data_IF_734290545982
#
_entry.id   IF_734290545982
#
_cell.length_a   1.000
_cell.length_b   1.000
_cell.length_c   1.000
_cell.angle_alpha   90.00
_cell.angle_beta   90.00
_cell.angle_gamma   90.00
#
_symmetry.space_group_name_H-M   'P 1'
#
loop_
_entity.id
_entity.type
_entity.pdbx_description
1 polymer ?
#
# COMPACT_ATOMS: atom_id res chain seq x y z
N UNK A 1 -95.03 59.46 -13.10
CA UNK A 1 -94.46 58.08 -12.33
C UNK A 1 -93.16 57.62 -12.59
N UNK A 2 -92.21 58.14 -12.32
CA UNK A 2 -91.40 58.40 -10.76
C UNK A 2 -92.04 57.52 -9.91
N UNK A 3 -90.90 56.28 -10.36
CA UNK A 3 -90.24 55.61 -8.80
C UNK A 3 -89.52 55.88 -8.92
N UNK A 4 -88.53 56.75 -7.58
CA UNK A 4 -87.59 57.13 -6.93
C UNK A 4 -86.98 55.66 -6.77
N UNK A 5 -86.06 55.22 -7.49
CA UNK A 5 -85.13 53.82 -6.74
C UNK A 5 -84.19 54.33 -5.64
N UNK A 6 -84.75 54.16 -4.16
CA UNK A 6 -84.67 54.28 -2.75
C UNK A 6 -83.77 53.01 -2.74
N UNK A 7 -82.55 52.85 -3.54
CA UNK A 7 -81.26 51.86 -3.29
C UNK A 7 -81.30 51.70 -1.52
N UNK A 8 -81.51 51.34 -0.46
CA UNK A 8 -81.79 51.60 0.66
C UNK A 8 -80.16 51.57 1.24
N UNK A 9 -79.61 52.91 1.94
CA UNK A 9 -78.46 53.50 1.90
C UNK A 9 -77.81 52.40 2.76
N UNK A 10 -78.06 51.12 3.76
CA UNK A 10 -77.88 49.99 4.27
C UNK A 10 -77.14 49.07 3.52
N UNK A 11 -77.93 48.62 2.39
CA UNK A 11 -77.83 47.84 1.22
C UNK A 11 -76.41 47.84 0.16
N UNK A 12 -76.55 49.15 0.17
CA UNK A 12 -74.97 49.95 -0.75
C UNK A 12 -73.76 50.13 0.22
N UNK A 13 -74.17 50.03 1.50
CA UNK A 13 -73.07 49.91 2.26
C UNK A 13 -72.32 48.56 2.21
N UNK A 14 -73.49 47.01 2.52
CA UNK A 14 -72.89 46.13 2.91
C UNK A 14 -72.44 45.77 1.26
N UNK A 15 -72.97 46.05 0.28
CA UNK A 15 -72.06 45.49 -0.66
C UNK A 15 -70.43 46.55 -1.32
N UNK A 16 -70.05 47.37 -0.88
CA UNK A 16 -69.50 47.87 -1.07
C UNK A 16 -68.10 47.18 0.27
N UNK A 17 -68.88 46.66 1.54
CA UNK A 17 -68.25 45.73 2.15
C UNK A 17 -67.62 44.01 1.61
N UNK A 18 -69.03 43.92 1.13
CA UNK A 18 -68.28 42.75 0.28
C UNK A 18 -67.68 42.70 -0.79
N UNK A 19 -67.60 43.85 -1.75
CA UNK A 19 -66.25 44.40 -2.89
C UNK A 19 -65.21 43.95 -2.15
N UNK A 20 -65.54 44.92 -1.26
CA UNK A 20 -63.88 45.04 -0.40
C UNK A 20 -63.04 43.40 0.77
N UNK A 21 -64.43 42.84 1.10
CA UNK A 21 -63.83 41.83 1.54
C UNK A 21 -63.34 40.45 0.53
N UNK A 22 -64.07 40.61 -1.03
CA UNK A 22 -63.29 40.12 -2.14
C UNK A 22 -61.90 40.49 -2.27
N UNK A 23 -62.29 42.01 -2.66
CA UNK A 23 -60.97 42.30 -3.00
C UNK A 23 -59.38 42.02 -1.96
N UNK A 24 -59.41 41.17 -0.68
CA UNK A 24 -58.54 41.66 0.48
C UNK A 24 -58.47 43.10 1.13
N UNK A 25 -59.07 43.77 0.57
CA UNK A 25 -59.24 45.19 1.08
C UNK A 25 -60.02 44.94 2.62
N UNK A 26 -59.58 44.34 3.44
CA UNK A 26 -60.15 44.05 4.84
C UNK A 26 -60.14 45.55 6.26
N UNK A 27 -58.91 46.20 5.80
CA UNK A 27 -58.81 47.37 6.75
C UNK A 27 -60.23 48.26 6.09
N UNK A 28 -60.31 48.42 4.89
CA UNK A 28 -61.10 49.09 4.41
C UNK A 28 -62.88 49.34 4.62
N UNK A 29 -63.13 48.50 5.05
CA UNK A 29 -64.42 47.69 5.43
C UNK A 29 -64.52 49.10 6.79
N UNK A 30 -65.58 49.36 6.75
CA UNK A 30 -66.12 50.13 7.67
C UNK A 30 -66.09 49.10 9.59
N UNK A 31 -65.52 49.81 10.30
CA UNK A 31 -65.99 49.11 12.24
C UNK A 31 -67.14 49.91 12.03
N UNK A 32 -68.29 48.51 12.43
CA UNK A 32 -69.71 48.83 12.87
C UNK A 32 -69.85 47.62 13.63
N UNK A 33 -70.42 47.94 14.86
CA UNK A 33 -70.73 46.74 15.71
C UNK A 33 -72.13 46.18 15.27
N UNK A 34 -73.09 46.54 14.62
CA UNK A 34 -74.43 46.73 14.14
C UNK A 34 -74.91 45.68 12.69
N UNK A 35 -75.55 45.08 12.82
CA UNK A 35 -75.99 44.96 11.31
C UNK A 35 -75.05 44.30 9.97
N UNK A 36 -75.57 43.97 9.18
CA UNK A 36 -74.62 43.10 7.89
C UNK A 36 -72.98 43.49 7.93
N UNK A 37 -72.76 45.10 7.36
CA UNK A 37 -71.60 45.38 7.70
C UNK A 37 -70.33 45.09 8.86
N UNK A 38 -71.42 44.88 10.09
CA UNK A 38 -70.21 44.30 11.25
C UNK A 38 -70.03 42.95 11.13
N UNK A 39 -70.60 42.06 10.25
CA UNK A 39 -70.54 40.51 10.44
C UNK A 39 -69.65 40.54 9.03
N UNK A 40 -69.64 41.46 8.16
CA UNK A 40 -68.47 41.15 6.92
C UNK A 40 -67.38 41.71 7.49
N UNK A 41 -67.55 42.66 8.80
CA UNK A 41 -65.70 43.34 9.31
C UNK A 41 -65.45 41.85 10.10
N UNK A 42 -66.14 41.41 11.08
CA UNK A 42 -65.30 40.36 11.67
C UNK A 42 -65.18 38.70 10.85
N UNK A 43 -65.80 38.53 9.53
CA UNK A 43 -65.51 38.25 8.63
C UNK A 43 -64.19 38.34 8.17
N UNK A 44 -63.95 39.21 7.53
CA UNK A 44 -63.01 40.03 7.47
C UNK A 44 -61.48 39.92 8.28
N UNK A 45 -61.74 40.09 9.33
CA UNK A 45 -60.63 40.30 10.63
C UNK A 45 -60.21 38.42 10.93
N UNK A 46 -61.59 37.31 10.66
CA UNK A 46 -61.03 36.22 10.62
C UNK A 46 -60.29 35.79 9.11
N UNK A 47 -60.50 36.26 7.84
CA UNK A 47 -59.86 36.09 6.86
C UNK A 47 -58.30 36.62 6.91
N UNK A 48 -58.46 37.61 7.79
CA UNK A 48 -57.03 38.72 7.76
C UNK A 48 -56.00 37.54 8.81
N UNK A 49 -56.70 37.29 9.70
CA UNK A 49 -55.96 35.84 11.04
C UNK A 49 -55.78 34.86 10.05
N UNK A 50 -55.97 34.25 9.62
CA UNK A 50 -56.32 33.05 8.68
C UNK A 50 -55.00 33.08 7.55
N UNK A 51 -55.24 34.66 6.54
CA UNK A 51 -53.93 34.72 5.76
C UNK A 51 -52.72 34.75 7.16
N UNK A 52 -53.02 35.58 7.64
CA UNK A 52 -51.41 35.88 8.31
C UNK A 52 -51.18 34.18 8.57
N UNK A 53 -51.93 33.41 9.16
CA UNK A 53 -51.21 31.98 9.61
C UNK A 53 -50.95 31.07 8.42
N UNK A 54 -51.65 31.24 7.22
CA UNK A 54 -51.14 31.03 5.86
C UNK A 54 -49.88 31.41 5.55
N UNK A 55 -49.70 32.52 5.32
CA UNK A 55 -48.64 33.06 4.91
C UNK A 55 -47.35 32.68 5.83
N UNK A 56 -47.42 33.15 7.15
CA UNK A 56 -46.49 32.26 8.17
C UNK A 56 -45.87 30.88 7.69
N UNK A 57 -46.65 29.85 7.99
CA UNK A 57 -46.53 28.49 7.52
C UNK A 57 -45.93 28.22 5.86
N UNK A 58 -46.39 29.80 4.74
CA UNK A 58 -45.77 29.48 3.61
C UNK A 58 -44.56 29.58 3.16
N UNK A 59 -44.04 30.76 4.49
CA UNK A 59 -42.44 31.38 4.28
C UNK A 59 -41.78 30.23 5.14
N UNK A 60 -42.92 29.81 5.97
CA UNK A 60 -41.67 28.31 6.76
C UNK A 60 -41.18 27.48 5.69
N UNK A 61 -42.33 26.94 4.89
CA UNK A 61 -42.36 26.15 4.16
C UNK A 61 -41.21 26.18 2.60
N UNK A 62 -41.04 27.57 2.53
CA UNK A 62 -39.80 28.07 2.07
C UNK A 62 -38.30 27.94 2.10
N UNK A 63 -38.47 28.56 3.33
CA UNK A 63 -37.48 28.04 4.29
C UNK A 63 -36.97 26.99 4.14
N UNK A 64 -37.51 25.60 4.57
CA UNK A 64 -37.07 24.49 4.58
C UNK A 64 -37.07 23.79 3.06
N UNK A 65 -37.45 24.35 2.21
CA UNK A 65 -37.18 23.27 1.33
C UNK A 65 -36.33 24.09 0.43
N UNK A 66 -35.56 25.79 0.70
CA UNK A 66 -34.29 26.51 0.19
C UNK A 66 -33.34 25.43 0.99
N UNK A 67 -33.33 25.38 2.21
CA UNK A 67 -32.16 24.26 3.11
C UNK A 67 -31.96 23.05 2.60
N UNK A 68 -33.27 21.99 2.13
CA UNK A 68 -33.23 20.97 1.55
C UNK A 68 -32.34 20.92 0.04
N UNK A 69 -32.55 22.04 -0.87
CA UNK A 69 -31.53 22.49 -2.11
C UNK A 69 -30.45 22.64 -1.50
N UNK A 70 -29.58 23.11 -0.63
CA UNK A 70 -28.34 23.66 -0.30
C UNK A 70 -28.05 22.06 0.02
N UNK A 71 -28.46 21.56 1.08
CA UNK A 71 -28.03 20.12 1.15
C UNK A 71 -27.89 19.11 0.60
N UNK A 72 -29.03 19.18 -0.23
CA UNK A 72 -29.23 18.51 -2.15
C UNK A 72 -27.86 18.69 -2.93
N UNK A 73 -27.16 20.19 -3.22
CA UNK A 73 -26.00 20.83 -3.23
C UNK A 73 -24.65 19.92 -2.77
N UNK A 74 -24.73 19.97 -1.49
CA UNK A 74 -23.61 19.56 -0.84
C UNK A 74 -23.13 17.85 -0.80
N UNK A 75 -24.73 17.34 -1.12
CA UNK A 75 -24.78 15.53 -1.28
C UNK A 75 -23.83 15.09 -2.75
N UNK A 76 -23.98 16.24 -3.49
CA UNK A 76 -23.35 16.07 -5.36
C UNK A 76 -21.77 16.18 -5.03
N UNK A 77 -21.83 17.49 -3.89
CA UNK A 77 -20.25 17.12 -4.22
C UNK A 77 -19.80 16.13 -3.29
N UNK A 78 -20.01 15.87 -1.96
CA UNK A 78 -19.66 14.32 -1.79
C UNK A 78 -19.49 13.54 -2.57
N UNK A 79 -20.77 12.84 -2.82
CA UNK A 79 -20.95 12.00 -4.35
C UNK A 79 -19.75 11.92 -5.24
N UNK A 80 -19.25 13.55 -5.54
CA UNK A 80 -18.18 13.40 -6.81
C UNK A 80 -16.57 13.14 -5.73
N UNK A 81 -16.71 13.60 -4.66
CA UNK A 81 -15.25 13.07 -4.36
C UNK A 81 -15.26 11.69 -3.80
N UNK A 82 -16.13 11.34 -3.67
CA UNK A 82 -16.32 9.45 -3.26
C UNK A 82 -15.77 9.42 -4.78
N UNK A 83 -16.49 9.11 -5.98
CA UNK A 83 -16.02 9.09 -7.41
C UNK A 83 -14.85 9.18 -8.12
N UNK A 84 -14.26 10.55 -7.45
CA UNK A 84 -12.51 10.94 -7.59
C UNK A 84 -11.96 9.52 -6.98
N UNK A 85 -12.16 9.53 -5.65
CA UNK A 85 -11.01 8.42 -4.73
C UNK A 85 -10.96 7.15 -5.35
N UNK A 86 -12.38 7.30 -5.62
CA UNK A 86 -12.85 5.68 -6.45
C UNK A 86 -12.00 5.03 -7.72
N UNK A 87 -11.74 6.16 -8.26
CA UNK A 87 -11.13 6.32 -9.50
C UNK A 87 -9.21 6.02 -8.96
N UNK A 88 -8.86 6.75 -8.16
CA UNK A 88 -7.30 6.29 -7.37
C UNK A 88 -7.14 5.42 -6.96
N UNK A 89 -8.11 4.38 -6.09
CA UNK A 89 -8.25 3.26 -6.09
C UNK A 89 -8.44 2.40 -7.17
N UNK A 90 -8.66 2.34 -8.04
CA UNK A 90 -8.66 1.84 -9.66
C UNK A 90 -7.55 1.52 -9.91
N UNK A 91 -6.62 2.98 -10.39
CA UNK A 91 -5.28 2.90 -10.71
C UNK A 91 -4.58 2.28 -9.66
N UNK A 92 -4.88 2.33 -8.23
CA UNK A 92 -3.41 1.62 -7.69
C UNK A 92 -3.76 -0.04 -7.60
N UNK A 93 -4.78 -0.16 -8.10
CA UNK A 93 -5.34 -1.45 -7.82
C UNK A 93 -5.25 -2.50 -9.37
N UNK A 94 -4.26 -1.56 -10.41
CA UNK A 94 -3.62 -2.17 -11.84
C UNK A 94 -2.45 -1.99 -11.49
N UNK A 95 -1.91 -1.05 -10.91
CA UNK A 95 -0.69 -1.23 -11.06
C UNK A 95 0.15 -2.31 -9.65
N UNK A 96 -1.16 -2.37 -8.46
CA UNK A 96 -1.13 -3.78 -7.83
C UNK A 96 -0.61 -5.23 -8.42
N UNK A 97 -1.35 -5.38 -9.96
CA UNK A 97 -1.61 -6.12 -10.49
C UNK A 97 -0.24 -6.52 -11.54
N UNK A 98 0.10 -5.24 -11.71
CA UNK A 98 1.41 -5.32 -13.09
C UNK A 98 1.98 -5.49 -11.51
N UNK A 99 2.60 -5.07 -10.82
CA UNK A 99 3.74 -5.93 -9.34
C UNK A 99 3.78 -6.92 -9.30
N UNK A 100 2.07 -7.68 -8.64
CA UNK A 100 2.27 -8.91 -8.63
C UNK A 100 2.90 -9.76 -9.89
N UNK A 101 2.49 -9.33 -11.43
CA UNK A 101 2.89 -10.11 -12.07
C UNK A 101 4.63 -10.08 -12.59
N UNK A 102 4.64 -9.27 -11.74
CA UNK A 102 6.14 -8.60 -12.09
C UNK A 102 7.00 -9.59 -10.62
N UNK A 103 6.61 -9.94 -9.75
CA UNK A 103 7.03 -10.72 -8.53
C UNK A 103 7.07 -12.16 -9.02
N UNK A 104 5.93 -12.35 -9.68
CA UNK A 104 5.52 -13.88 -10.63
C UNK A 104 6.82 -14.28 -11.39
N UNK A 105 7.37 -13.21 -12.43
CA UNK A 105 7.77 -13.73 -12.91
C UNK A 105 9.58 -14.16 -12.13
N UNK A 106 9.84 -13.22 -11.31
CA UNK A 106 11.09 -12.80 -10.66
C UNK A 106 10.66 -14.16 -9.61
N UNK A 107 9.57 -14.65 -8.86
CA UNK A 107 9.50 -15.90 -8.53
C UNK A 107 9.85 -17.73 -9.65
N UNK A 108 8.99 -17.48 -10.47
CA UNK A 108 9.40 -18.85 -11.40
C UNK A 108 11.24 -18.58 -11.79
N UNK A 109 11.87 -17.10 -12.26
CA UNK A 109 13.48 -17.56 -12.38
C UNK A 109 13.85 -17.78 -11.17
N UNK A 110 13.66 -17.55 -10.15
CA UNK A 110 14.19 -17.93 -8.82
C UNK A 110 14.19 -19.34 -8.60
N UNK A 111 13.36 -19.86 -8.60
CA UNK A 111 12.59 -21.28 -8.61
C UNK A 111 13.86 -22.25 -10.03
N UNK A 112 13.72 -21.72 -11.15
CA UNK A 112 14.80 -22.12 -11.67
C UNK A 112 16.27 -22.14 -11.83
N UNK A 113 16.33 -20.93 -11.28
CA UNK A 113 17.93 -20.58 -10.90
C UNK A 113 18.70 -21.61 -9.48
N UNK A 114 17.09 -22.03 -8.46
CA UNK A 114 17.30 -23.25 -7.18
C UNK A 114 16.95 -24.58 -8.16
N UNK A 115 16.71 -24.87 -8.76
CA UNK A 115 16.63 -26.11 -9.86
C UNK A 115 18.08 -26.51 -10.28
N UNK A 116 18.39 -25.48 -11.07
CA UNK A 116 20.02 -25.33 -11.12
C UNK A 116 21.30 -25.39 -10.56
N UNK A 117 21.08 -24.77 -9.30
CA UNK A 117 21.91 -25.12 -8.06
C UNK A 117 21.45 -26.15 -7.99
N UNK A 118 20.61 -27.02 -7.23
CA UNK A 118 19.68 -28.18 -6.60
C UNK A 118 21.29 -29.51 -7.89
N UNK A 119 20.68 -29.16 -9.06
CA UNK A 119 21.65 -30.22 -9.75
C UNK A 119 22.84 -29.80 -9.96
N UNK A 120 23.71 -28.52 -9.37
CA UNK A 120 24.93 -28.75 -9.15
C UNK A 120 25.52 -29.06 -8.01
N UNK A 121 24.55 -29.04 -6.92
CA UNK A 121 25.04 -29.62 -5.78
C UNK A 121 25.06 -31.34 -6.27
N UNK A 122 24.16 -31.86 -6.94
CA UNK A 122 24.33 -33.71 -7.07
C UNK A 122 24.87 -33.72 -7.68
N UNK A 123 25.03 -32.89 -8.65
CA UNK A 123 26.64 -33.46 -9.44
C UNK A 123 28.19 -33.15 -8.45
N UNK A 124 28.30 -32.37 -7.57
CA UNK A 124 29.06 -31.94 -6.62
C UNK A 124 29.62 -33.23 -5.62
N UNK A 125 28.17 -34.02 -5.26
CA UNK A 125 28.33 -35.11 -5.06
C UNK A 125 28.72 -36.03 -5.18
N UNK A 126 28.20 -36.42 -6.48
CA UNK A 126 28.63 -37.58 -7.14
C UNK A 126 30.14 -37.24 -7.76
N UNK A 127 30.47 -36.05 -7.76
CA UNK A 127 31.98 -35.94 -8.30
C UNK A 127 32.74 -36.10 -6.85
N UNK A 128 32.79 -35.48 -5.37
CA UNK A 128 32.65 -36.30 -4.40
C UNK A 128 33.26 -38.01 -3.76
N UNK A 129 32.27 -38.26 -4.48
CA UNK A 129 31.65 -39.86 -4.37
C UNK A 129 33.10 -40.33 -5.41
N UNK A 130 33.35 -40.25 -6.45
CA UNK A 130 34.09 -40.40 -7.66
C UNK A 130 35.61 -40.18 -6.90
N UNK A 131 35.80 -39.05 -6.18
CA UNK A 131 37.21 -38.87 -5.78
C UNK A 131 37.58 -39.76 -4.25
N UNK A 132 37.01 -39.84 -3.61
CA UNK A 132 36.80 -40.75 -2.82
C UNK A 132 37.43 -41.98 -2.81
N UNK A 133 36.62 -42.32 -4.08
CA UNK A 133 36.36 -44.51 -4.65
C UNK A 133 38.43 -43.85 -5.06
N UNK A 134 38.78 -42.57 -5.68
CA UNK A 134 40.18 -42.62 -6.31
C UNK A 134 41.20 -42.47 -4.85
N UNK A 135 41.02 -42.29 -3.98
CA UNK A 135 41.65 -42.41 -2.82
C UNK A 135 41.87 -43.43 -1.97
N UNK A 136 40.88 -43.97 -2.40
CA UNK A 136 40.96 -45.53 -1.76
C UNK A 136 41.68 -46.52 -2.66
N UNK A 137 41.88 -46.58 -4.15
CA UNK A 137 42.46 -47.06 -5.33
C UNK A 137 44.23 -46.44 -5.11
N UNK A 138 44.31 -45.43 -4.41
CA UNK A 138 45.58 -44.84 -3.93
C UNK A 138 45.84 -45.39 -3.08
N UNK A 139 45.36 -45.77 -1.95
CA UNK A 139 45.47 -46.13 -0.53
C UNK A 139 46.00 -47.69 -0.94
N UNK A 140 45.16 -48.34 -1.07
CA UNK A 140 45.45 -49.91 -1.67
C UNK A 140 46.99 -49.96 -2.69
N UNK A 141 47.15 -49.00 -3.78
CA UNK A 141 48.82 -48.61 -4.59
C UNK A 141 49.90 -48.82 -3.41
N UNK A 142 49.41 -47.84 -2.79
CA UNK A 142 50.98 -47.64 -1.19
C UNK A 142 51.03 -48.45 -0.59
N UNK A 143 49.60 -49.32 -0.39
CA UNK A 143 50.14 -50.19 0.54
C UNK A 143 50.44 -51.82 -0.14
N UNK A 144 49.98 -51.95 -1.18
CA UNK A 144 50.89 -52.64 -1.84
C UNK A 144 52.40 -52.49 -2.26
N UNK A 145 52.73 -51.14 -2.91
CA UNK A 145 54.04 -51.05 -2.90
C UNK A 145 54.86 -50.82 -1.46
N UNK A 146 54.48 -50.91 -0.76
CA UNK A 146 54.97 -50.99 0.99
C UNK A 146 55.34 -52.37 1.20
N UNK A 147 54.18 -53.33 1.41
CA UNK A 147 54.62 -54.73 1.30
C UNK A 147 56.00 -54.98 0.22
N UNK A 148 55.98 -54.66 -0.78
CA UNK A 148 57.17 -55.08 -2.27
C UNK A 148 58.45 -54.53 -1.42
N UNK A 149 58.52 -53.62 -0.97
CA UNK A 149 59.64 -52.53 -0.25
C UNK A 149 59.92 -53.26 0.73
N UNK A 150 59.54 -53.92 1.65
CA UNK A 150 59.60 -54.62 2.99
C UNK A 150 60.03 -56.50 2.76
N UNK A 151 59.28 -56.90 1.24
CA UNK A 151 59.76 -57.94 0.58
C UNK A 151 61.42 -57.92 0.31
N UNK A 152 61.91 -56.58 -0.49
CA UNK A 152 62.82 -56.27 -1.04
C UNK A 152 64.07 -56.01 -0.19
N UNK A 153 63.72 -55.74 2.11
CA UNK A 153 64.41 -55.09 2.64
C UNK A 153 64.57 -56.71 3.31
N UNK A 154 63.91 -57.48 3.36
CA UNK A 154 64.15 -58.93 3.84
C UNK A 154 65.02 -59.55 3.00
N UNK A 155 65.14 -59.65 1.49
CA UNK A 155 65.92 -60.00 0.95
C UNK A 155 67.51 -59.47 0.65
N UNK A 156 67.66 -58.26 0.70
CA UNK A 156 68.97 -57.43 1.13
C UNK A 156 69.36 -57.81 2.83
N UNK A 157 68.51 -57.87 3.89
CA UNK A 157 68.78 -58.98 5.23
C UNK A 157 69.66 -60.56 4.45
N UNK A 158 68.79 -60.73 4.15
CA UNK A 158 69.25 -62.37 3.76
C UNK A 158 71.20 -62.03 2.95
N UNK A 159 70.96 -61.33 1.93
CA UNK A 159 72.16 -60.43 0.97
C UNK A 159 73.49 -60.59 1.93
N UNK A 160 73.05 -59.29 2.62
CA UNK A 160 73.65 -59.41 3.72
C UNK A 160 74.39 -60.35 4.96
N UNK A 161 73.51 -61.08 5.17
CA UNK A 161 74.19 -62.35 6.01
C UNK A 161 75.10 -63.33 5.24
N UNK A 162 74.83 -63.46 4.03
CA UNK A 162 75.67 -64.39 2.91
C UNK A 162 76.71 -63.74 2.50
N UNK A 163 77.03 -62.31 2.44
CA UNK A 163 78.00 -61.64 2.59
C UNK A 163 78.66 -61.51 3.93
N UNK A 164 78.33 -61.60 5.27
CA UNK A 164 78.81 -61.86 6.14
C UNK A 164 79.64 -63.50 6.18
N UNK A 165 78.94 -64.40 5.86
CA UNK A 165 79.78 -66.21 5.73
C UNK A 165 80.89 -65.48 5.06
N UNK A 166 80.72 -64.85 3.95
CA UNK A 166 82.09 -65.19 3.07
C UNK A 166 83.12 -64.32 3.45
N UNK A 167 83.32 -63.19 4.04
CA UNK A 167 84.06 -62.20 4.55
C UNK A 167 84.75 -63.41 5.63
N UNK A 168 83.76 -64.49 6.46
CA UNK A 168 84.05 -65.22 7.95
C UNK A 168 85.15 -66.45 6.93
N UNK A 169 84.32 -66.66 5.88
CA UNK A 169 85.85 -67.90 5.81
C UNK A 169 87.02 -67.15 4.65
N UNK A 170 86.78 -66.01 4.23
CA UNK A 170 87.74 -65.13 3.68
C UNK A 170 88.96 -64.98 4.85
N UNK A 171 88.77 -64.65 5.91
CA UNK A 171 89.29 -64.30 7.31
C UNK A 171 90.09 -65.57 7.25
N UNK A 172 88.93 -67.12 7.64
CA UNK A 172 89.38 -68.29 8.12
C UNK A 172 90.51 -68.96 6.85
N UNK A 173 90.55 -68.02 5.32
CA UNK A 173 91.11 -69.00 4.41
C UNK A 173 92.85 -68.10 4.45
N UNK A 174 92.53 -66.70 4.80
CA UNK A 174 93.46 -65.88 5.14
C UNK A 174 94.91 -66.38 5.94
N UNK A 175 93.84 -67.13 7.26
CA UNK A 175 94.33 -67.51 8.84
C UNK A 175 95.22 -69.36 8.10
N UNK A 176 94.45 -69.82 7.76
CA UNK A 176 94.86 -71.05 6.78
C UNK A 176 96.35 -70.56 6.42
N UNK A 177 96.31 -70.06 5.10
CA UNK A 177 97.27 -69.32 4.16
C UNK A 177 98.01 -68.99 5.08
N UNK A 178 98.35 -67.98 5.92
CA UNK A 178 99.52 -67.82 6.43
C UNK A 178 99.77 -69.12 7.42
N UNK A 179 99.12 -69.54 8.28
CA UNK A 179 99.98 -70.62 8.61
C UNK A 179 100.43 -71.85 7.84
N UNK A 180 100.15 -71.78 6.48
CA UNK A 180 100.72 -72.87 5.64
C UNK A 180 101.84 -71.89 4.95
N UNK A 181 102.41 -70.19 5.43
CA UNK A 181 103.11 -69.54 4.52
C UNK A 181 104.06 -69.73 6.04
N UNK A 182 104.03 -69.99 7.02
CA UNK A 182 104.71 -70.16 8.08
C UNK A 182 105.49 -71.30 8.01
N UNK A 183 104.71 -72.91 8.04
CA UNK A 183 105.21 -73.93 7.98
C UNK A 183 105.72 -74.29 6.60
N UNK A 184 105.61 -73.78 5.50
CA UNK A 184 106.60 -73.63 4.13
C UNK A 184 107.89 -72.46 4.33
N UNK A 185 107.95 -72.16 5.33
CA UNK A 185 109.54 -70.92 5.77
C UNK A 185 110.09 -72.36 6.45
N UNK A 186 109.13 -72.88 7.84
CA UNK A 186 110.16 -74.12 8.91
C UNK A 186 110.45 -75.07 7.93
N UNK A 187 109.50 -75.56 6.56
CA UNK A 187 110.42 -76.42 5.80
C UNK A 187 112.02 -76.23 4.89
N UNK A 188 112.33 -75.04 4.95
CA UNK A 188 113.18 -74.25 4.02
C UNK A 188 113.54 -74.43 2.87
N UNK A 189 114.43 -75.10 2.34
CA UNK A 189 114.50 -75.15 0.55
C UNK A 189 113.25 -75.95 0.28
N UNK A 190 112.99 -76.89 0.92
CA UNK A 190 111.97 -77.87 0.32
C UNK A 190 110.42 -77.30 0.36
N UNK A 191 110.08 -76.03 0.84
CA UNK A 191 109.28 -75.35 0.84
C UNK A 191 108.78 -74.42 0.21
N UNK A 192 109.85 -73.58 -0.57
CA UNK A 192 109.84 -72.37 -1.78
C UNK A 192 108.60 -72.50 -2.57
N UNK A 193 108.21 -73.58 -3.22
CA UNK A 193 107.30 -74.28 -3.69
C UNK A 193 105.89 -73.72 -3.56
N UNK A 194 105.39 -73.98 -2.06
CA UNK A 194 104.28 -74.01 -1.20
C UNK A 194 104.18 -72.79 -1.02
N UNK A 195 105.50 -71.53 -0.30
CA UNK A 195 105.58 -70.66 0.03
C UNK A 195 104.70 -69.44 -1.21
N UNK A 196 104.97 -69.56 -1.79
CA UNK A 196 104.54 -68.97 -3.15
C UNK A 196 102.91 -69.13 -3.67
N UNK A 197 102.44 -70.46 -3.27
CA UNK A 197 100.78 -70.60 -3.16
C UNK A 197 100.42 -70.09 -2.29
N UNK A 198 100.81 -70.40 -1.23
CA UNK A 198 99.83 -69.75 0.15
C UNK A 198 99.96 -68.39 0.23
N UNK A 199 101.08 -67.76 -0.38
CA UNK A 199 100.83 -66.43 -0.77
C UNK A 199 99.64 -65.71 -1.28
N UNK A 200 100.15 -66.65 -2.82
CA UNK A 200 98.59 -66.14 -3.68
C UNK A 200 97.29 -66.48 -2.86
N UNK A 201 97.13 -67.33 -2.40
CA UNK A 201 95.99 -67.78 -1.54
C UNK A 201 95.97 -66.60 -0.10
N UNK A 202 96.60 -66.05 0.39
CA UNK A 202 96.66 -65.12 0.94
C UNK A 202 96.51 -63.61 0.69
N UNK A 203 96.80 -63.53 -0.28
CA UNK A 203 96.42 -62.53 -1.03
C UNK A 203 95.31 -62.64 -2.01
N UNK A 204 94.51 -63.49 -2.46
CA UNK A 204 92.98 -63.51 -2.98
C UNK A 204 92.04 -63.53 -1.28
N UNK A 205 92.63 -64.15 -1.05
CA UNK A 205 91.63 -64.11 0.67
C UNK A 205 91.61 -62.57 1.26
N UNK A 206 92.81 -61.63 1.01
CA UNK A 206 92.17 -60.42 1.27
C UNK A 206 91.93 -59.89 0.03
N UNK A 207 91.74 -59.84 -0.89
CA UNK A 207 90.77 -59.03 -1.89
C UNK A 207 89.18 -59.89 -2.19
N UNK A 208 88.97 -61.00 -1.23
CA UNK A 208 87.77 -61.35 -1.15
C UNK A 208 87.39 -60.46 0.17
N UNK A 209 87.96 -60.40 1.27
CA UNK A 209 87.17 -59.74 2.18
C UNK A 209 87.49 -58.39 1.76
N UNK A 210 88.21 -57.84 1.15
CA UNK A 210 87.70 -56.31 0.63
C UNK A 210 86.44 -55.95 0.06
N UNK A 211 86.43 -57.03 -0.92
CA UNK A 211 85.57 -57.22 -1.83
C UNK A 211 84.08 -57.72 -0.94
N UNK A 212 84.53 -58.51 -0.13
CA UNK A 212 82.90 -58.45 0.50
C UNK A 212 83.14 -57.14 1.57
N UNK A 213 83.78 -56.53 1.81
CA UNK A 213 83.67 -55.37 2.68
C UNK A 213 82.67 -53.95 2.02
N UNK A 214 83.18 -53.88 0.59
CA UNK A 214 82.36 -53.19 -0.21
C UNK A 214 81.19 -53.34 -0.73
N UNK A 215 80.73 -54.90 -0.35
CA UNK A 215 79.61 -55.08 -1.12
C UNK A 215 78.57 -55.19 0.36
N UNK A 216 79.19 -55.28 1.52
CA UNK A 216 78.57 -55.00 2.81
C UNK A 216 77.72 -53.23 2.75
N UNK A 217 78.59 -52.31 2.23
CA UNK A 217 78.33 -50.91 2.86
C UNK A 217 77.68 -51.11 1.83
N UNK A 218 77.53 -51.51 0.48
CA UNK A 218 76.54 -51.65 -0.76
C UNK A 218 75.54 -51.65 -0.07
N UNK A 219 75.06 -52.87 0.76
CA UNK A 219 73.92 -53.80 1.15
C UNK A 219 73.42 -52.52 2.48
N UNK A 220 73.93 -51.98 3.61
CA UNK A 220 73.57 -51.42 4.13
C UNK A 220 73.06 -49.60 3.60
N UNK A 221 73.67 -49.27 2.91
CA UNK A 221 73.31 -48.18 1.77
C UNK A 221 71.70 -48.46 1.42
N UNK A 222 71.53 -49.52 0.75
CA UNK A 222 70.64 -49.99 0.14
C UNK A 222 69.21 -50.31 1.04
N UNK A 223 69.43 -50.64 2.50
CA UNK A 223 68.70 -50.80 3.33
C UNK A 223 68.01 -49.58 3.85
N UNK A 224 69.25 -48.76 4.14
CA UNK A 224 68.75 -47.43 5.06
C UNK A 224 68.12 -46.60 3.80
N UNK A 225 67.83 -46.82 2.33
CA UNK A 225 67.27 -46.09 1.05
C UNK A 225 65.66 -47.05 1.29
N UNK A 226 65.91 -47.88 1.52
CA UNK A 226 64.56 -48.88 1.43
C UNK A 226 63.34 -48.38 2.74
N UNK A 227 64.43 -48.60 3.96
CA UNK A 227 63.89 -47.63 5.09
C UNK A 227 62.95 -46.45 5.05
N UNK A 228 63.84 -45.32 4.33
CA UNK A 228 63.67 -44.19 3.43
C UNK A 228 62.01 -44.12 2.80
N UNK A 229 61.78 -45.39 2.12
CA UNK A 229 60.91 -45.29 1.31
C UNK A 229 59.62 -45.51 1.94
N UNK A 230 60.23 -46.56 2.61
CA UNK A 230 58.76 -47.31 3.99
C UNK A 230 58.10 -46.12 4.61
N UNK A 231 59.26 -44.94 5.30
CA UNK A 231 58.79 -44.19 5.96
C UNK A 231 58.33 -42.52 4.85
N UNK A 232 58.18 -42.71 3.80
CA UNK A 232 57.85 -41.79 3.07
C UNK A 232 56.61 -42.21 2.24
N UNK A 233 56.51 -43.65 2.06
CA UNK A 233 55.35 -44.51 2.12
C UNK A 233 54.33 -44.58 2.90
N UNK A 234 54.34 -44.08 4.41
CA UNK A 234 53.77 -44.45 5.32
C UNK A 234 52.79 -42.71 5.55
N UNK A 235 54.03 -41.93 5.17
CA UNK A 235 53.35 -40.59 5.38
C UNK A 235 52.15 -40.16 4.28
N UNK A 236 52.79 -40.95 2.86
CA UNK A 236 52.21 -40.83 1.87
C UNK A 236 50.28 -41.26 1.88
N UNK A 237 50.15 -42.70 2.74
CA UNK A 237 49.04 -43.08 3.66
C UNK A 237 47.65 -42.77 4.03
N UNK A 238 48.69 -42.13 5.01
CA UNK A 238 48.68 -40.92 5.90
C UNK A 238 47.81 -39.36 5.25
N UNK A 239 48.72 -38.94 4.77
CA UNK A 239 47.97 -37.86 3.37
C UNK A 239 46.46 -38.19 2.43
N UNK A 240 46.92 -39.47 2.28
CA UNK A 240 45.76 -39.71 1.50
C UNK A 240 44.34 -40.36 2.44
N UNK A 241 44.50 -40.70 3.69
CA UNK A 241 43.62 -40.86 4.17
C UNK A 241 42.64 -39.56 5.22
N UNK A 242 43.59 -38.50 5.35
CA UNK A 242 43.25 -37.04 5.28
C UNK A 242 42.34 -36.80 4.24
N UNK A 243 43.18 -36.48 2.84
CA UNK A 243 42.34 -36.40 1.56
C UNK A 243 41.30 -36.95 1.43
N UNK A 244 40.67 -38.31 1.55
CA UNK A 244 39.46 -39.25 1.63
C UNK A 244 38.49 -38.20 2.94
N UNK A 245 39.08 -37.90 3.89
CA UNK A 245 38.55 -37.17 5.06
C UNK A 245 37.61 -35.89 4.46
N UNK A 246 38.46 -35.58 3.97
CA UNK A 246 38.23 -33.76 3.22
C UNK A 246 37.45 -33.74 2.44
N UNK A 247 37.33 -34.35 1.38
CA UNK A 247 36.52 -34.98 0.21
C UNK A 247 35.46 -35.38 0.88
N UNK A 248 35.71 -36.29 1.71
CA UNK A 248 33.95 -37.17 2.14
C UNK A 248 33.13 -35.51 3.22
N UNK A 249 33.96 -34.98 3.96
CA UNK A 249 33.34 -33.65 4.14
C UNK A 249 32.38 -33.00 2.84
N UNK A 250 33.00 -32.33 1.99
CA UNK A 250 32.59 -31.63 0.89
C UNK A 250 31.36 -32.39 0.30
N UNK A 251 31.29 -33.28 0.26
CA UNK A 251 30.06 -34.43 -0.69
C UNK A 251 29.28 -33.96 0.93
N UNK A 252 29.13 -34.08 2.07
CA UNK A 252 28.48 -33.82 2.80
C UNK A 252 27.58 -33.02 3.06
N UNK A 253 28.80 -32.01 2.68
CA UNK A 253 27.92 -29.87 2.61
C UNK A 253 27.32 -30.20 1.34
N UNK A 254 27.55 -30.34 0.20
CA UNK A 254 26.98 -30.25 -1.51
C UNK A 254 25.51 -31.26 -1.28
N UNK A 255 25.78 -31.99 -0.23
CA UNK A 255 24.37 -32.81 0.26
C UNK A 255 23.50 -31.94 1.14
N UNK A 256 23.86 -31.43 1.83
CA UNK A 256 22.90 -30.15 2.81
C UNK A 256 22.84 -29.18 2.43
N UNK A 257 23.46 -28.61 1.08
CA UNK A 257 23.53 -27.57 0.06
C UNK A 257 22.06 -28.02 -0.69
N UNK A 258 21.67 -29.13 -1.39
CA UNK A 258 20.73 -29.80 -2.36
C UNK A 258 19.38 -29.99 -1.18
N UNK A 259 19.62 -30.09 -0.48
CA UNK A 259 17.99 -29.95 0.88
C UNK A 259 17.71 -28.98 0.76
N UNK A 260 18.85 -27.83 1.34
CA UNK A 260 17.94 -26.45 1.29
C UNK A 260 17.55 -25.69 0.20
N UNK A 261 18.36 -25.96 -0.61
CA UNK A 261 17.51 -25.77 -1.91
C UNK A 261 15.89 -26.24 -2.35
N UNK A 262 15.93 -28.04 -2.25
CA UNK A 262 14.49 -28.18 -1.73
C UNK A 262 13.49 -27.21 -1.38
N UNK A 263 14.47 -26.93 -0.13
CA UNK A 263 13.50 -26.04 0.68
C UNK A 263 12.84 -24.69 0.23
N UNK A 264 13.79 -24.18 -0.93
CA UNK A 264 13.83 -23.26 -1.56
C UNK A 264 12.47 -23.31 -2.67
N UNK A 265 12.47 -24.01 -3.22
CA UNK A 265 11.69 -24.60 -4.63
C UNK A 265 10.62 -24.57 -4.14
N UNK A 266 9.96 -25.45 -2.72
CA UNK A 266 8.97 -25.09 -2.28
C UNK A 266 8.30 -24.17 -1.71
N UNK A 267 9.43 -23.02 -0.98
CA UNK A 267 8.81 -21.59 -0.87
C UNK A 267 8.34 -20.91 -2.07
N UNK A 268 8.92 -20.68 -2.81
CA UNK A 268 8.99 -20.42 -4.22
C UNK A 268 7.76 -20.94 -5.25
N UNK A 269 6.96 -22.51 -4.79
CA UNK A 269 5.51 -22.72 -5.03
C UNK A 269 4.64 -22.22 -3.92
N UNK A 270 4.80 -21.87 -2.60
CA UNK A 270 3.65 -20.81 -1.84
C UNK A 270 4.05 -19.59 -1.90
N UNK A 271 5.02 -18.39 -2.40
CA UNK A 271 4.82 -17.80 -2.47
C UNK A 271 4.02 -17.33 -4.52
N UNK A 272 3.69 -18.71 -5.38
CA UNK A 272 3.12 -18.75 -6.61
C UNK A 272 1.75 -18.54 -6.20
N UNK A 273 1.35 -19.35 -4.74
CA UNK A 273 0.25 -19.39 -4.22
C UNK A 273 -0.05 -18.58 -4.13
N UNK A 274 0.00 -17.50 -3.69
CA UNK A 274 0.03 -16.01 -2.82
C UNK A 274 -0.36 -15.25 -3.91
N UNK A 275 0.75 -14.79 -4.54
CA UNK A 275 0.42 -14.10 -5.80
C UNK A 275 -0.90 -14.59 -6.37
N UNK A 276 -1.65 -15.65 -6.88
CA UNK A 276 -2.45 -15.99 -7.44
C UNK A 276 -3.79 -15.29 -6.36
N UNK A 277 -3.66 -15.53 -5.35
CA UNK A 277 -4.72 -15.02 -4.48
C UNK A 277 -4.50 -13.72 -4.42
N UNK A 278 -3.54 -12.87 -4.67
CA UNK A 278 -3.35 -11.29 -4.67
C UNK A 278 -3.97 -10.84 -5.83
N UNK A 279 -3.78 -11.54 -6.93
CA UNK A 279 -4.37 -11.30 -8.32
C UNK A 279 -5.44 -11.09 -8.50
N UNK A 280 -6.23 -12.53 -7.82
CA UNK A 280 -8.33 -12.72 -7.62
C UNK A 280 -8.61 -11.39 -6.63
N UNK A 281 -7.79 -10.91 -5.15
CA UNK A 281 -8.30 -9.97 -4.36
C UNK A 281 -8.05 -8.55 -5.25
N UNK A 282 -7.37 -8.54 -5.96
CA UNK A 282 -7.38 -7.18 -6.68
C UNK A 282 -8.25 -7.12 -7.72
N UNK A 283 -8.17 -8.17 -8.37
CA UNK A 283 -9.87 -7.95 -9.59
C UNK A 283 -11.22 -7.84 -8.74
N UNK A 284 -11.24 -8.41 -7.31
CA UNK A 284 -12.44 -7.91 -6.69
C UNK A 284 -12.48 -6.53 -6.12
N UNK A 285 -11.65 -5.80 -5.51
CA UNK A 285 -11.34 -4.64 -5.75
C UNK A 285 -11.50 -3.91 -6.43
N UNK A 286 -11.22 -3.87 -8.02
CA UNK A 286 -11.17 -3.10 -9.17
C UNK A 286 -12.78 -3.50 -9.89
N UNK A 287 -13.87 -4.39 -9.52
CA UNK A 287 -15.03 -4.63 -9.48
C UNK A 287 -16.00 -3.84 -8.25
N UNK A 288 -15.57 -4.30 -7.19
CA UNK A 288 -16.02 -3.30 -6.32
C UNK A 288 -15.65 -1.72 -6.48
N UNK A 289 -14.84 -1.14 -6.81
CA UNK A 289 -14.82 0.03 -7.58
C UNK A 289 -15.73 0.65 -8.67
N UNK A 290 -15.61 -0.51 -9.58
CA UNK A 290 -16.82 -0.11 -11.00
C UNK A 290 -18.31 -0.25 -10.01
N UNK A 291 -18.75 -1.02 -9.18
CA UNK A 291 -19.93 -1.32 -8.67
C UNK A 291 -19.94 0.51 -7.67
N UNK A 292 -18.91 1.11 -7.02
CA UNK A 292 -19.29 2.25 -6.51
C UNK A 292 -19.64 3.47 -7.52
N UNK A 293 -18.80 3.20 -8.83
CA UNK A 293 -18.92 4.54 -9.83
C UNK A 293 -20.04 4.51 -10.25
N UNK A 294 -21.05 3.06 -10.23
CA UNK A 294 -22.49 3.02 -10.63
C UNK A 294 -23.16 3.51 -9.71
N UNK A 295 -22.99 3.03 -8.66
CA UNK A 295 -23.91 3.19 -7.50
C UNK A 295 -23.26 5.52 -7.22
N UNK A 296 -22.41 5.66 -7.07
CA UNK A 296 -22.07 7.49 -6.96
C UNK A 296 -22.86 7.72 -8.67
N UNK A 297 -23.19 7.39 -9.63
CA UNK A 297 -23.57 8.12 -10.83
C UNK A 297 -25.32 8.19 -10.24
N UNK A 298 -26.06 7.19 -9.96
CA UNK A 298 -27.13 6.93 -9.58
C UNK A 298 -27.48 7.73 -8.41
N UNK A 299 -26.50 8.05 -7.29
CA UNK A 299 -27.18 9.02 -6.56
C UNK A 299 -27.38 10.48 -7.19
N UNK A 300 -26.21 10.71 -7.82
CA UNK A 300 -26.27 11.75 -8.52
C UNK A 300 -27.27 12.27 -9.12
N UNK A 301 -27.75 11.48 -10.21
CA UNK A 301 -28.95 11.52 -10.98
C UNK A 301 -30.47 11.66 -9.86
N UNK A 302 -30.21 10.90 -8.77
CA UNK A 302 -31.29 10.78 -8.01
C UNK A 302 -31.92 11.94 -6.89
N UNK A 303 -30.05 12.82 -6.65
CA UNK A 303 -30.12 14.00 -6.24
C UNK A 303 -30.42 15.05 -7.32
N UNK A 304 -30.78 14.97 -8.34
CA UNK A 304 -31.44 15.87 -9.25
C UNK A 304 -32.19 15.91 -9.46
N UNK A 305 -33.02 14.81 -9.38
CA UNK A 305 -34.54 14.48 -9.50
C UNK A 305 -35.14 15.40 -7.79
N UNK A 306 -34.47 15.02 -6.90
CA UNK A 306 -34.70 15.80 -6.18
C UNK A 306 -34.88 17.04 -5.99
N UNK A 307 -33.64 17.49 -6.60
CA UNK A 307 -33.36 19.24 -7.02
C UNK A 307 -34.69 19.38 -7.44
N UNK A 308 -35.70 18.64 -8.71
CA UNK A 308 -36.22 18.77 -9.98
C UNK A 308 -37.42 19.02 -8.80
N UNK A 309 -37.98 18.49 -8.18
CA UNK A 309 -39.02 18.29 -7.10
C UNK A 309 -39.22 19.17 -6.04
N UNK A 310 -38.06 19.29 -5.53
CA UNK A 310 -38.27 20.67 -4.71
C UNK A 310 -38.46 22.17 -5.47
N UNK A 311 -37.96 22.62 -6.46
CA UNK A 311 -38.13 23.55 -7.38
C UNK A 311 -39.59 23.14 -7.96
N UNK A 312 -40.25 22.41 -8.33
CA UNK A 312 -41.67 21.91 -8.88
C UNK A 312 -42.25 22.79 -7.57
N UNK A 313 -41.93 22.20 -6.64
CA UNK A 313 -42.80 22.77 -5.02
C UNK A 313 -42.70 24.01 -4.48
N UNK A 314 -41.52 24.45 -5.27
CA UNK A 314 -41.38 25.95 -4.58
C UNK A 314 -42.13 26.94 -5.69
N UNK A 315 -41.84 26.85 -6.89
CA UNK A 315 -42.96 27.35 -7.45
C UNK A 315 -44.46 27.46 -6.96
N UNK A 316 -45.16 26.62 -7.11
CA UNK A 316 -46.36 26.56 -6.18
C UNK A 316 -46.46 27.24 -4.87
N UNK A 317 -45.29 27.31 -4.81
CA UNK A 317 -45.51 27.92 -2.99
C UNK A 317 -45.64 29.42 -3.41
N UNK A 318 -44.07 29.73 -3.93
CA UNK A 318 -44.45 31.17 -4.67
C UNK A 318 -45.42 31.90 -4.93
N UNK A 319 -46.21 31.16 -5.85
CA UNK A 319 -47.77 31.11 -6.21
C UNK A 319 -48.36 31.30 -5.91
N UNK A 320 -48.77 30.27 -4.42
CA UNK A 320 -49.67 31.11 -3.54
C UNK A 320 -48.98 32.15 -2.44
N UNK A 321 -47.69 32.22 -2.46
CA UNK A 321 -47.47 33.54 -1.19
C UNK A 321 -47.53 34.55 -1.63
N UNK A 322 -47.78 34.98 -3.65
CA UNK A 322 -47.62 36.04 -4.55
C UNK A 322 -49.55 36.60 -4.46
N UNK A 323 -50.47 35.22 -4.11
CA UNK A 323 -52.04 35.39 -4.24
C UNK A 323 -52.62 35.99 -2.92
N UNK A 324 -51.48 35.70 -1.71
CA UNK A 324 -51.50 35.98 -0.65
C UNK A 324 -51.27 37.88 0.41
N UNK A 325 -50.14 38.12 -0.72
CA UNK A 325 -49.81 39.28 -1.23
C UNK A 325 -50.37 40.39 -1.29
N UNK A 326 -51.53 40.12 -1.68
CA UNK A 326 -52.28 40.79 -2.64
C UNK A 326 -53.44 41.64 -1.47
N UNK A 327 -53.70 40.80 -0.77
CA UNK A 327 -54.31 41.33 0.34
C UNK A 327 -53.83 41.42 2.07
N UNK A 328 -54.85 42.52 2.16
CA UNK A 328 -54.22 43.57 3.57
C UNK A 328 -53.91 42.44 4.95
N UNK A 329 -52.97 41.86 4.92
CA UNK A 329 -52.70 40.95 5.95
C UNK A 329 -51.64 41.87 6.93
N UNK A 330 -51.64 41.92 8.57
CA UNK A 330 -50.77 42.37 8.89
C UNK A 330 -49.11 42.28 9.05
N UNK A 331 -48.53 43.21 9.12
CA UNK A 331 -46.82 42.66 8.81
C UNK A 331 -46.57 42.00 7.75
N UNK A 332 -47.61 42.32 6.55
CA UNK A 332 -47.32 41.96 5.07
C UNK A 332 -45.67 42.29 4.87
N UNK A 333 -44.99 43.38 5.10
CA UNK A 333 -43.91 44.00 4.85
C UNK A 333 -42.84 43.25 4.98
N UNK A 334 -42.72 42.49 6.50
CA UNK A 334 -41.87 41.41 7.21
C UNK A 334 -42.05 40.01 6.72
N UNK A 335 -43.38 39.90 6.04
CA UNK A 335 -43.34 38.39 5.59
C UNK A 335 -42.69 38.67 3.92
N UNK A 336 -43.05 39.81 3.37
CA UNK A 336 -42.35 39.68 2.24
C UNK A 336 -41.05 39.76 1.93
N UNK A 337 -40.27 40.56 2.86
CA UNK A 337 -38.79 40.78 3.57
C UNK A 337 -38.24 39.03 3.60
N UNK A 338 -39.06 38.75 4.64
CA UNK A 338 -38.53 37.24 4.52
C UNK A 338 -38.50 36.06 3.09
N UNK A 339 -39.47 36.10 2.72
CA UNK A 339 -39.70 36.03 1.16
C UNK A 339 -38.79 35.79 0.54
N UNK A 340 -38.45 37.29 0.31
CA UNK A 340 -37.25 38.05 -1.08
C UNK A 340 -35.77 37.55 -0.14
N UNK A 341 -35.74 37.07 0.91
CA UNK A 341 -34.50 36.54 1.25
C UNK A 341 -34.45 35.26 1.52
N UNK A 342 -35.36 34.56 1.19
CA UNK A 342 -35.43 33.23 0.80
C UNK A 342 -34.93 33.16 -0.23
N UNK A 343 -35.46 33.21 -1.22
CA UNK A 343 -35.17 33.49 -2.37
C UNK A 343 -33.87 33.77 -3.01
N UNK A 344 -33.07 35.05 -2.63
CA UNK A 344 -32.09 35.17 -2.32
C UNK A 344 -31.09 33.96 -2.40
N UNK A 345 -31.69 33.52 -1.15
CA UNK A 345 -30.20 32.81 -0.47
C UNK A 345 -30.62 31.21 -1.40
N UNK A 346 -32.03 31.03 -2.38
CA UNK A 346 -32.62 29.98 -2.92
C UNK A 346 -31.29 30.23 -3.89
N UNK A 347 -31.29 31.59 -4.71
CA UNK A 347 -31.06 31.20 -6.18
C UNK A 347 -28.97 30.96 -6.07
N UNK A 348 -28.53 31.08 -4.70
CA UNK A 348 -26.93 30.97 -4.98
C UNK A 348 -27.03 29.30 -4.67
N UNK A 349 -28.01 28.64 -3.94
CA UNK A 349 -27.97 27.66 -4.37
C UNK A 349 -27.92 26.84 -5.65
N UNK A 350 -29.51 27.01 -6.35
CA UNK A 350 -29.12 26.71 -7.90
C UNK A 350 -28.02 27.01 -8.58
N UNK A 351 -27.31 28.05 -8.42
CA UNK A 351 -26.14 28.31 -8.71
C UNK A 351 -25.04 27.70 -8.66
N UNK A 352 -25.24 26.46 -7.72
CA UNK A 352 -24.04 25.66 -7.10
C UNK A 352 -24.28 24.37 -8.02
N UNK A 353 -25.75 24.53 -8.33
CA UNK A 353 -26.01 22.92 -9.19
C UNK A 353 -26.38 23.02 -10.58
N UNK A 354 -26.13 24.71 -10.86
CA UNK A 354 -25.87 24.81 -12.69
C UNK A 354 -27.49 25.49 -13.05
N UNK A 355 -28.41 25.75 -12.41
CA UNK A 355 -29.61 25.78 -12.71
C UNK A 355 -30.01 27.39 -12.36
N UNK A 356 -28.94 28.32 -12.04
CA UNK A 356 -28.70 29.86 -11.82
C UNK A 356 -27.77 30.29 -11.92
N UNK A 357 -27.68 31.29 -12.72
CA UNK A 357 -25.95 32.31 -12.58
C UNK A 357 -26.62 33.62 -12.36
N UNK A 358 -25.38 34.01 -11.30
CA UNK A 358 -25.56 35.24 -11.03
C UNK A 358 -24.59 36.12 -11.36
N UNK A 359 -24.70 37.38 -11.72
CA UNK A 359 -23.28 38.00 -11.81
C UNK A 359 -23.47 38.76 -10.73
N UNK A 360 -22.16 38.62 -10.02
CA UNK A 360 -22.47 39.19 -9.02
C UNK A 360 -21.50 40.72 -8.79
N UNK A 361 -21.31 41.66 -9.87
CA UNK A 361 -21.38 42.84 -10.00
C UNK A 361 -22.73 43.27 -10.22
N UNK A 362 -23.97 42.66 -10.46
CA UNK A 362 -25.73 43.10 -10.47
C UNK A 362 -26.01 42.55 -9.25
N UNK A 363 -25.28 41.78 -8.74
CA UNK A 363 -26.21 41.69 -6.83
C UNK A 363 -26.19 42.58 -6.27
N UNK A 364 -27.32 43.05 -5.89
CA UNK A 364 -27.80 44.16 -4.72
C UNK A 364 -27.44 44.14 -3.22
N UNK A 365 -26.71 45.05 -2.90
CA UNK A 365 -26.28 45.23 -1.41
C UNK A 365 -27.38 45.09 -0.17
N UNK A 366 -26.97 44.70 1.10
CA UNK A 366 -27.76 45.13 1.86
C UNK A 366 -28.81 46.23 2.04
N UNK A 367 -28.58 47.75 1.05
CA UNK A 367 -29.36 48.47 1.56
C UNK A 367 -29.96 48.78 0.19
N UNK A 368 -29.32 48.16 -1.19
CA UNK A 368 -30.14 48.34 -1.90
C UNK A 368 -31.11 47.35 -2.39
N UNK A 369 -31.32 46.49 -1.63
CA UNK A 369 -32.05 45.13 -1.30
C UNK A 369 -33.11 46.20 -1.10
N UNK A 370 -34.88 45.31 -1.52
CA UNK A 370 -35.99 45.52 -0.72
C UNK A 370 -36.32 45.51 1.01
N UNK A 371 -35.55 44.42 1.47
CA UNK A 371 -35.24 44.78 2.91
C UNK A 371 -34.72 45.65 3.23
N UNK A 372 -33.86 46.03 3.18
CA UNK A 372 -32.64 47.17 3.05
C UNK A 372 -33.26 48.58 3.17
N UNK A 373 -34.06 48.80 1.68
CA UNK A 373 -35.03 50.19 1.71
C UNK A 373 -35.97 50.12 2.59
N UNK A 374 -36.54 48.86 3.06
CA UNK A 374 -37.29 49.27 3.60
C UNK A 374 -36.97 49.25 5.18
N UNK A 375 -35.95 48.68 6.04
CA UNK A 375 -34.99 48.83 6.97
C UNK A 375 -34.50 50.54 7.43
N UNK A 376 -34.58 51.24 6.19
CA UNK A 376 -33.69 52.53 6.11
C UNK A 376 -35.14 53.61 6.28
N UNK A 377 -36.12 53.31 5.65
CA UNK A 377 -37.44 54.29 5.58
C UNK A 377 -38.31 54.25 6.60
N UNK A 378 -38.47 52.92 7.49
CA UNK A 378 -39.36 52.79 8.60
C UNK A 378 -38.99 53.25 9.58
N UNK A 379 -40.48 54.16 9.85
CA UNK A 379 -40.72 55.36 10.90
C UNK A 379 -41.28 54.64 11.99
N UNK A 380 -42.04 53.86 12.13
CA UNK A 380 -43.01 53.16 12.91
C UNK A 380 -41.78 52.83 14.24
N UNK A 381 -42.18 53.63 15.59
CA UNK A 381 -41.02 53.51 16.63
C UNK A 381 -41.19 52.40 17.26
N UNK A 382 -42.28 51.77 17.52
CA UNK A 382 -42.16 50.29 17.84
C UNK A 382 -41.63 49.27 17.26
N UNK A 383 -41.36 49.34 15.85
CA UNK A 383 -40.54 48.27 15.55
C UNK A 383 -39.01 49.31 15.03
N UNK A 384 -39.16 50.43 15.26
CA UNK A 384 -37.16 50.70 15.61
C UNK A 384 -36.93 50.66 16.75
N UNK A 385 -37.57 50.65 17.92
CA UNK A 385 -37.07 50.84 19.27
C UNK A 385 -36.91 49.33 19.68
N UNK A 386 -37.30 48.08 19.00
CA UNK A 386 -37.73 46.75 19.22
C UNK A 386 -35.83 46.46 19.11
N UNK A 387 -35.30 45.22 19.91
CA UNK A 387 -34.05 45.19 20.42
C UNK A 387 -33.30 44.12 18.94
N UNK A 388 -34.44 43.78 17.94
CA UNK A 388 -34.24 42.88 16.75
C UNK A 388 -34.42 43.57 15.61
N UNK A 389 -34.54 44.99 15.73
CA UNK A 389 -34.63 45.82 14.60
C UNK A 389 -32.96 46.32 14.96
N UNK A 390 -32.38 46.55 15.41
CA UNK A 390 -31.04 46.75 15.21
C UNK A 390 -29.82 45.78 15.46
N UNK A 391 -30.47 44.58 15.91
CA UNK A 391 -29.33 43.58 16.29
C UNK A 391 -29.84 42.54 14.60
N UNK A 392 -30.43 43.13 13.84
CA UNK A 392 -30.44 42.16 12.32
C UNK A 392 -29.76 42.95 10.96
N UNK A 393 -29.01 44.34 11.50
CA UNK A 393 -28.87 45.00 10.13
C UNK A 393 -26.92 44.45 10.13
N UNK A 394 -26.20 43.47 10.81
CA UNK A 394 -24.91 43.18 10.81
C UNK A 394 -25.19 41.57 10.24
N UNK A 395 -26.17 40.92 10.73
CA UNK A 395 -26.59 39.48 9.51
C UNK A 395 -26.85 39.55 8.20
N UNK A 396 -27.77 40.85 8.56
CA UNK A 396 -28.33 40.89 7.01
C UNK A 396 -27.02 41.62 5.78
N UNK A 397 -26.05 42.27 6.35
CA UNK A 397 -24.95 42.57 5.38
C UNK A 397 -24.21 41.71 5.20
N UNK A 398 -24.29 40.22 6.60
CA UNK A 398 -23.11 39.49 6.11
C UNK A 398 -24.06 38.26 5.02
N UNK A 399 -24.82 38.11 4.72
CA UNK A 399 -25.89 37.53 4.00
C UNK A 399 -25.44 37.97 2.44
N UNK A 400 -25.82 39.49 2.20
CA UNK A 400 -25.09 40.01 0.94
C UNK A 400 -23.67 39.77 0.67
N UNK A 401 -22.91 40.43 1.61
CA UNK A 401 -21.55 40.16 1.13
C UNK A 401 -20.80 38.61 1.33
N UNK A 402 -21.41 37.58 1.61
CA UNK A 402 -20.97 36.06 1.29
C UNK A 402 -21.60 35.93 0.64
N UNK A 403 -23.20 36.49 0.15
CA UNK A 403 -23.69 35.61 -1.33
C UNK A 403 -22.70 36.28 -2.54
N UNK A 404 -22.16 37.30 -2.71
CA UNK A 404 -21.71 37.97 -3.46
C UNK A 404 -20.25 37.69 -3.84
N UNK A 405 -19.39 37.26 -2.54
CA UNK A 405 -18.19 36.42 -2.26
C UNK A 405 -18.47 35.13 -3.37
N UNK A 406 -19.81 34.33 -2.92
CA UNK A 406 -20.13 33.14 -3.60
C UNK A 406 -19.80 33.16 -4.84
N UNK A 407 -20.92 33.98 -5.21
CA UNK A 407 -20.75 34.12 -7.01
C UNK A 407 -19.65 34.73 -7.58
N UNK A 408 -18.68 35.27 -7.27
CA UNK A 408 -17.30 35.46 -7.35
C UNK A 408 -16.14 34.40 -7.54
N UNK A 409 -16.59 33.53 -6.17
CA UNK A 409 -15.91 31.99 -6.65
C UNK A 409 -16.34 31.39 -7.38
N UNK A 410 -17.68 31.37 -7.41
CA UNK A 410 -17.91 30.60 -8.60
C UNK A 410 -18.16 31.10 -9.89
N UNK A 411 -17.85 32.20 -10.45
CA UNK A 411 -17.61 32.95 -11.65
C UNK A 411 -16.25 32.48 -11.97
N UNK A 412 -15.12 32.58 -10.92
CA UNK A 412 -13.66 31.91 -11.36
C UNK A 412 -13.38 30.53 -11.31
N UNK A 413 -14.88 29.63 -11.12
CA UNK A 413 -14.38 28.12 -11.16
C UNK A 413 -14.34 27.83 -9.58
N UNK A 414 -14.02 28.65 -8.75
CA UNK A 414 -13.78 28.05 -7.80
C UNK A 414 -14.99 27.55 -6.26
N UNK A 415 -15.32 26.30 -7.06
CA UNK A 415 -16.61 25.92 -6.57
C UNK A 415 -16.08 25.75 -4.59
N UNK A 416 -15.27 25.01 -4.25
CA UNK A 416 -15.05 25.05 -3.17
C UNK A 416 -15.34 26.01 -2.71
N UNK A 417 -14.79 27.44 -2.30
CA UNK A 417 -14.55 28.98 -1.82
C UNK A 417 -16.29 28.99 -2.28
N UNK A 418 -16.75 28.98 -3.43
CA UNK A 418 -18.39 29.11 -2.95
C UNK A 418 -19.28 28.27 -1.98
N UNK A 419 -18.83 27.25 -2.43
CA UNK A 419 -19.66 26.70 -0.84
C UNK A 419 -19.60 27.21 0.37
N UNK A 420 -18.07 27.84 0.82
CA UNK A 420 -17.63 27.93 2.22
C UNK A 420 -18.58 28.84 2.29
N UNK A 421 -18.86 29.75 1.51
CA UNK A 421 -19.53 31.28 1.47
C UNK A 421 -21.08 31.17 1.59
N UNK A 422 -21.69 30.13 1.05
CA UNK A 422 -22.86 29.62 1.21
C UNK A 422 -23.44 29.82 2.42
N UNK A 423 -22.21 28.85 3.17
CA UNK A 423 -22.17 27.82 4.18
C UNK A 423 -22.26 29.05 5.54
N UNK A 424 -21.68 30.25 5.32
CA UNK A 424 -21.43 31.70 6.30
C UNK A 424 -23.17 32.38 5.83
N UNK A 425 -23.06 32.70 4.78
CA UNK A 425 -24.61 33.33 4.24
C UNK A 425 -25.87 32.26 4.78
N UNK A 426 -25.62 31.18 4.77
CA UNK A 426 -26.87 30.26 5.78
C UNK A 426 -27.10 30.43 6.86
N UNK A 427 -25.97 30.38 7.29
CA UNK A 427 -25.39 31.08 9.10
C UNK A 427 -26.13 32.58 9.14
N UNK A 428 -25.91 33.16 8.80
CA UNK A 428 -26.36 34.73 8.97
C UNK A 428 -27.67 35.19 8.75
N UNK A 429 -28.12 34.06 7.46
CA UNK A 429 -29.49 34.14 7.19
C UNK A 429 -30.71 33.52 8.25
N UNK A 430 -30.11 32.71 9.02
CA UNK A 430 -30.83 32.40 10.37
C UNK A 430 -31.37 33.02 11.22
N UNK A 431 -30.12 33.77 11.41
CA UNK A 431 -30.20 35.45 12.28
C UNK A 431 -31.41 36.47 12.13
N UNK A 432 -31.14 36.89 10.34
CA UNK A 432 -32.16 37.69 10.03
C UNK A 432 -33.58 37.24 10.13
N UNK A 433 -33.71 36.03 9.47
CA UNK A 433 -35.24 35.38 10.17
C UNK A 433 -35.60 35.31 11.11
N UNK A 434 -34.41 34.93 12.49
CA UNK A 434 -35.07 35.11 13.53
C UNK A 434 -35.32 36.72 13.92
N UNK A 435 -34.84 37.33 13.56
CA UNK A 435 -35.03 38.64 14.14
C UNK A 435 -36.10 39.21 13.59
N UNK A 436 -36.73 38.89 11.93
CA UNK A 436 -37.83 39.20 11.21
C UNK A 436 -39.03 38.40 12.04
N UNK A 437 -38.88 37.17 13.05
CA UNK A 437 -39.68 36.67 13.45
C UNK A 437 -40.38 37.48 14.75
N UNK A 438 -39.03 38.04 15.99
CA UNK A 438 -38.85 38.52 17.20
C UNK A 438 -39.99 39.86 16.51
N UNK A 439 -39.53 40.64 15.48
CA UNK A 439 -40.65 41.97 15.10
C UNK A 439 -42.07 41.73 15.19
N UNK A 440 -42.40 40.43 14.27
CA UNK A 440 -43.56 39.92 13.69
C UNK A 440 -44.00 39.82 15.25
N UNK A 441 -43.84 38.95 16.23
CA UNK A 441 -44.51 38.62 17.70
C UNK A 441 -44.44 39.82 18.26
N UNK A 442 -44.52 41.31 18.27
CA UNK A 442 -44.20 42.65 19.01
C UNK A 442 -45.54 43.36 20.01
#
# INVERSE_FOLDING_TARGET
>A
MDQISMTNPEQSVAYDAMEKLQSGAYDDIPETRMGLTGKIKDTAKTFQSRGQESLSRMVSMSVNLNEAVTRSAEMIRDTREVDNRSQAIAAAAEELVASVAEIARNTEDAAADAQCARDTADQGVDAAGRAVASMERIAGAVEAASSRVETLAEASSQIGNIVGQIDDIAKQTNLLALNATIEAARAGEAGKGFAVVAGEVKNLSNQTSKATEDIRGRIDNLRAEMDGIVTSMREGADAVTEGREVIAGAGQEMSSMSEQVIGITLKMEEIAGILSQQTAASHEVAEGITAIAGMTAANVAQIESVVDFLAATDEELVAGLDDLLNQQIPDMTIYRAKSDHIIWKKKLAEMMVGRARLDPDELADHHSCRLGKWYDAIEDAGIRNHPAYAAMAEPHKAVHDHGIQAARYYKDGNLEGALDEIAKVAEASQDVLKYLDELIAR
#
